data_IF_063845203628
#
_entry.id   IF_063845203628
#
_cell.length_a   1.000
_cell.length_b   1.000
_cell.length_c   1.000
_cell.angle_alpha   90.00
_cell.angle_beta   90.00
_cell.angle_gamma   90.00
#
_symmetry.space_group_name_H-M   'P 1'
#
loop_
_entity.id
_entity.type
_entity.pdbx_description
1 polymer ?
#
# COMPACT_ATOMS: atom_id res chain seq x y z
N UNK A 1 0.73 -14.11 21.81
CA UNK A 1 1.27 -13.18 22.65
C UNK A 1 1.29 -11.93 21.44
N UNK A 2 1.08 -11.26 22.20
CA UNK A 2 1.62 -9.49 20.94
C UNK A 2 2.96 -9.28 21.33
N UNK A 3 3.23 -9.01 20.08
CA UNK A 3 5.04 -8.23 19.35
C UNK A 3 4.16 -7.45 19.28
N UNK A 4 3.88 -6.35 20.99
CA UNK A 4 3.60 -5.24 21.21
C UNK A 4 3.41 -5.03 22.95
N UNK A 5 4.79 -5.15 23.53
CA UNK A 5 4.69 -4.51 24.92
C UNK A 5 5.15 -2.79 25.18
N UNK A 6 5.22 -2.56 23.60
CA UNK A 6 6.01 -1.00 24.03
C UNK A 6 5.35 0.25 22.73
N UNK A 7 4.92 -0.30 21.60
CA UNK A 7 4.30 0.83 20.72
C UNK A 7 4.97 0.80 19.45
N UNK A 8 5.95 -0.27 19.76
CA UNK A 8 7.12 -0.03 18.43
C UNK A 8 7.10 -0.61 17.52
N UNK A 9 6.36 -0.17 16.08
CA UNK A 9 6.32 -0.87 14.83
C UNK A 9 6.64 -2.17 14.61
N UNK A 10 6.17 -3.09 13.94
CA UNK A 10 6.97 -4.24 13.70
C UNK A 10 7.52 -4.08 12.15
N UNK A 11 8.79 -3.95 12.04
CA UNK A 11 9.57 -3.74 10.53
C UNK A 11 9.29 -5.17 9.88
N UNK A 12 8.95 -4.70 8.42
CA UNK A 12 8.74 -6.28 7.69
C UNK A 12 9.60 -5.71 6.18
N UNK A 13 9.78 -6.84 5.54
CA UNK A 13 10.93 -6.44 4.77
C UNK A 13 10.89 -8.36 3.78
N UNK A 14 10.85 -7.75 2.49
CA UNK A 14 10.48 -8.75 1.55
C UNK A 14 11.84 -8.96 0.18
N UNK A 15 12.40 -9.49 0.45
CA UNK A 15 13.77 -8.99 -0.95
C UNK A 15 13.33 -9.74 -2.07
N UNK A 16 12.45 -10.35 -2.01
CA UNK A 16 11.72 -11.21 -3.43
C UNK A 16 10.79 -10.20 -4.19
N UNK A 17 10.26 -9.47 -3.11
CA UNK A 17 9.03 -8.41 -3.37
C UNK A 17 9.57 -7.09 -3.56
N UNK A 18 10.82 -7.21 -3.80
CA UNK A 18 11.46 -5.36 -2.72
C UNK A 18 11.05 -4.61 -2.26
N UNK A 19 10.39 -5.10 -1.22
CA UNK A 19 9.63 -4.22 -0.19
C UNK A 19 10.20 -4.24 1.26
N UNK A 20 9.71 -3.08 1.44
CA UNK A 20 9.81 -3.17 3.16
C UNK A 20 9.28 -1.99 3.80
N UNK A 21 9.03 -2.15 5.07
CA UNK A 21 7.63 -1.33 5.59
C UNK A 21 7.84 -1.94 7.26
N UNK A 22 6.50 -0.59 8.00
CA UNK A 22 6.40 -0.99 9.23
C UNK A 22 4.78 -1.19 9.35
N UNK A 23 4.66 -2.61 9.74
CA UNK A 23 3.08 -2.76 10.12
C UNK A 23 2.92 -2.63 11.86
N UNK A 24 1.64 -1.87 12.25
CA UNK A 24 1.13 -1.97 13.55
C UNK A 24 1.76 -3.11 14.73
N UNK A 25 1.46 -4.13 14.46
CA UNK A 25 0.86 -5.06 15.25
C UNK A 25 0.78 -6.60 14.39
N UNK A 26 1.55 -7.83 14.95
CA UNK A 26 1.61 -9.03 14.86
C UNK A 26 1.14 -9.54 16.01
N UNK A 27 -0.20 -10.07 15.72
CA UNK A 27 -0.58 -11.43 16.99
C UNK A 27 -0.67 -12.36 16.62
N UNK A 28 0.11 -13.50 17.61
CA UNK A 28 0.11 -14.69 17.73
C UNK A 28 -0.27 -16.06 18.06
N UNK A 29 -1.38 -16.28 17.51
CA UNK A 29 -2.42 -17.46 18.15
C UNK A 29 -1.63 -19.00 18.05
N UNK A 30 -1.86 -19.94 19.49
CA UNK A 30 -1.85 -20.95 19.35
C UNK A 30 -1.96 -21.61 18.21
N UNK A 31 -1.19 -22.86 17.55
CA UNK A 31 -1.42 -23.72 16.51
C UNK A 31 -0.91 -25.14 16.51
N UNK A 32 -1.31 -25.79 16.00
CA UNK A 32 -0.61 -27.15 15.48
C UNK A 32 0.37 -26.77 14.71
N UNK A 33 0.18 -26.09 13.87
CA UNK A 33 1.77 -25.78 13.03
C UNK A 33 2.08 -23.90 12.92
N UNK A 34 2.22 -23.60 12.16
CA UNK A 34 3.17 -22.35 12.12
C UNK A 34 4.73 -21.83 12.84
N UNK A 35 4.17 -20.77 13.10
CA UNK A 35 6.04 -20.35 13.43
C UNK A 35 6.66 -20.77 14.97
N UNK A 36 8.01 -21.22 15.23
CA UNK A 36 8.47 -21.37 16.87
C UNK A 36 8.76 -19.99 17.09
N UNK A 37 7.87 -19.17 17.97
CA UNK A 37 8.64 -17.82 18.43
C UNK A 37 9.65 -18.11 19.54
N UNK A 38 11.00 -17.67 19.62
CA UNK A 38 11.60 -17.39 20.80
C UNK A 38 11.66 -17.28 21.87
N UNK A 39 11.80 -18.59 22.88
CA UNK A 39 11.28 -19.01 24.20
C UNK A 39 9.72 -19.03 24.69
N UNK A 40 9.12 -19.68 23.78
CA UNK A 40 7.69 -19.90 23.95
C UNK A 40 8.04 -21.55 23.19
N UNK A 41 6.91 -22.82 23.74
CA UNK A 41 7.15 -23.78 23.68
C UNK A 41 5.40 -23.74 22.80
N UNK A 42 5.73 -24.66 21.49
CA UNK A 42 4.34 -25.02 20.85
C UNK A 42 4.86 -23.66 19.64
N UNK A 43 3.72 -24.24 18.44
CA UNK A 43 3.48 -23.61 17.45
C UNK A 43 2.15 -22.61 17.43
N UNK A 44 2.41 -21.27 16.22
CA UNK A 44 1.83 -20.36 16.29
C UNK A 44 1.81 -19.45 14.94
N UNK A 45 -0.04 -18.88 14.88
CA UNK A 45 -0.48 -18.31 13.61
C UNK A 45 0.17 -17.33 13.97
N UNK A 46 0.67 -16.72 12.93
CA UNK A 46 0.72 -15.23 12.90
C UNK A 46 -0.26 -14.45 11.64
N UNK A 47 -0.49 -13.67 12.49
CA UNK A 47 -2.03 -12.61 11.73
C UNK A 47 -1.61 -11.38 11.91
N UNK A 48 -1.24 -10.25 10.74
CA UNK A 48 -0.74 -8.76 11.06
C UNK A 48 -2.17 -7.95 11.06
N UNK A 49 -2.31 -6.68 12.16
CA UNK A 49 -3.24 -6.13 12.89
C UNK A 49 -2.64 -4.69 12.58
N UNK A 50 -3.57 -4.26 11.68
CA UNK A 50 -3.31 -2.29 10.71
C UNK A 50 -4.58 -1.84 11.21
N UNK A 51 -4.19 -0.46 12.04
CA UNK A 51 -4.82 0.38 12.81
C UNK A 51 -4.98 1.57 11.78
N UNK A 52 -6.44 1.33 11.82
CA UNK A 52 -6.85 2.64 11.13
C UNK A 52 -7.44 4.04 11.95
N UNK A 53 -7.31 5.48 11.48
CA UNK A 53 -7.76 6.47 12.56
C UNK A 53 -9.00 6.51 11.59
N UNK A 54 -9.40 6.49 10.77
CA UNK A 54 -10.37 6.52 9.90
C UNK A 54 -11.54 5.71 9.99
N UNK A 55 -12.59 5.57 8.71
CA UNK A 55 -13.44 4.58 8.24
C UNK A 55 -12.74 4.03 7.08
N UNK A 56 -13.47 2.74 7.00
CA UNK A 56 -13.30 2.00 5.59
C UNK A 56 -13.00 2.61 4.06
N UNK A 57 -12.25 2.33 4.01
CA UNK A 57 -12.52 3.21 2.36
C UNK A 57 -13.44 2.12 1.49
N UNK A 58 -13.63 2.76 0.36
CA UNK A 58 -14.44 2.29 -0.92
C UNK A 58 -13.47 1.65 -1.47
N UNK A 59 -12.40 1.83 -1.87
CA UNK A 59 -10.98 1.08 -2.55
C UNK A 59 -10.77 -0.16 -1.61
N UNK A 60 -9.66 -1.28 -2.37
CA UNK A 60 -8.79 -2.39 -1.88
C UNK A 60 -7.91 -1.66 -1.09
N UNK A 61 -7.62 -0.51 -0.67
CA UNK A 61 -6.17 -0.09 -0.90
C UNK A 61 -5.41 -0.52 0.73
N UNK A 62 -6.16 -0.44 1.97
CA UNK A 62 -5.89 -0.87 3.49
C UNK A 62 -6.25 -2.46 2.83
N UNK A 63 -6.84 -3.24 2.27
CA UNK A 63 -6.74 -4.82 2.24
C UNK A 63 -5.07 -5.12 1.32
N UNK A 64 -4.89 -4.21 0.14
CA UNK A 64 -3.65 -4.75 -0.57
C UNK A 64 -2.57 -4.18 0.44
N UNK A 65 -2.64 -2.73 1.17
CA UNK A 65 -1.60 -2.87 2.15
C UNK A 65 -1.23 -4.14 3.36
N UNK A 66 -2.30 -4.63 3.65
CA UNK A 66 -1.74 -5.33 4.55
C UNK A 66 -1.38 -6.82 4.43
N UNK A 67 -2.34 -7.13 3.13
CA UNK A 67 -1.77 -8.05 2.31
C UNK A 67 0.00 -8.39 2.11
N UNK A 68 0.28 -7.13 1.73
CA UNK A 68 1.69 -6.91 1.07
C UNK A 68 2.62 -7.13 2.64
N UNK A 69 2.26 -6.38 3.76
CA UNK A 69 2.71 -6.52 5.07
C UNK A 69 2.91 -8.49 5.34
N UNK A 70 1.85 -8.70 5.18
CA UNK A 70 1.57 -10.00 5.13
C UNK A 70 2.55 -10.92 4.31
N UNK A 71 3.06 -10.94 3.27
CA UNK A 71 3.40 -11.71 2.52
C UNK A 71 5.01 -11.10 2.95
N UNK A 72 5.69 -10.37 3.51
CA UNK A 72 6.72 -9.74 3.91
C UNK A 72 7.18 -10.78 5.03
N UNK A 73 5.84 -11.01 5.54
CA UNK A 73 5.90 -11.72 6.97
C UNK A 73 6.21 -12.96 7.05
N UNK A 74 5.55 -13.63 5.85
CA UNK A 74 5.68 -15.04 5.27
C UNK A 74 7.23 -15.47 5.10
N UNK A 75 7.96 -14.37 4.17
CA UNK A 75 8.66 -15.04 3.78
C UNK A 75 9.79 -14.57 4.85
N UNK A 76 9.65 -13.89 5.81
CA UNK A 76 10.39 -13.41 7.04
C UNK A 76 10.50 -14.59 8.12
N UNK A 77 9.50 -15.23 8.38
CA UNK A 77 8.90 -16.56 9.02
C UNK A 77 8.74 -17.51 8.59
N UNK A 78 9.15 -17.70 6.98
CA UNK A 78 8.59 -18.90 6.44
C UNK A 78 7.52 -19.69 6.68
N UNK A 79 6.10 -19.38 6.54
CA UNK A 79 5.25 -19.37 6.88
C UNK A 79 4.26 -19.09 6.07
N UNK A 80 2.98 -19.61 5.88
CA UNK A 80 1.61 -19.07 5.61
C UNK A 80 0.91 -18.64 6.41
N UNK A 81 0.19 -17.14 5.82
CA UNK A 81 -0.69 -16.43 7.00
C UNK A 81 -2.01 -16.11 6.02
N UNK A 82 -2.86 -16.62 6.05
CA UNK A 82 -4.38 -16.43 5.77
C UNK A 82 -5.42 -15.75 5.76
N UNK A 83 -5.10 -14.56 6.94
CA UNK A 83 -5.76 -13.71 6.93
C UNK A 83 -4.76 -13.05 7.96
N UNK A 84 -5.41 -11.41 8.14
CA UNK A 84 -4.62 -10.41 8.79
C UNK A 84 -6.09 -9.82 9.44
N UNK A 85 -5.98 -8.43 10.13
CA UNK A 85 -7.46 -7.79 10.63
C UNK A 85 -6.83 -6.18 10.44
N UNK A 86 -7.86 -5.42 10.01
CA UNK A 86 -7.81 -3.80 10.01
C UNK A 86 -8.26 -3.56 10.86
N UNK A 87 -8.18 -2.91 12.16
CA UNK A 87 -8.98 -1.99 13.02
C UNK A 87 -9.40 -0.32 12.67
N UNK A 88 -10.26 -0.11 12.47
CA UNK A 88 -10.93 1.18 12.37
C UNK A 88 -11.38 1.75 13.90
N UNK A 89 -10.77 2.94 14.21
CA UNK A 89 -10.84 3.70 15.32
C UNK A 89 -11.99 4.33 15.65
N UNK A 90 -12.36 4.39 14.58
CA UNK A 90 -13.63 5.62 14.29
C UNK A 90 -15.27 4.54 14.56
N UNK A 91 -15.23 3.36 13.81
CA UNK A 91 -16.20 2.74 14.19
C UNK A 91 -15.52 1.50 15.33
N UNK A 92 -14.74 1.20 15.71
CA UNK A 92 -13.99 0.83 16.83
C UNK A 92 -13.78 -0.76 16.30
N UNK A 93 -14.12 -0.79 15.14
CA UNK A 93 -14.83 -2.28 14.71
C UNK A 93 -13.39 -3.12 13.96
N UNK A 94 -13.38 -4.42 14.48
CA UNK A 94 -12.39 -5.00 13.87
C UNK A 94 -12.55 -6.03 12.34
N UNK A 95 -12.18 -5.80 11.38
CA UNK A 95 -12.44 -6.03 10.44
C UNK A 95 -11.51 -7.16 9.61
N UNK A 96 -11.84 -8.70 9.43
CA UNK A 96 -11.44 -9.61 8.87
C UNK A 96 -10.97 -9.37 7.51
N UNK A 97 -9.86 -9.25 6.98
CA UNK A 97 -9.02 -9.75 5.76
C UNK A 97 -8.18 -11.07 5.26
N UNK A 98 -9.29 -11.61 4.21
CA UNK A 98 -8.73 -12.83 3.88
C UNK A 98 -7.83 -12.60 2.87
N UNK A 99 -6.53 -13.54 3.10
CA UNK A 99 -5.36 -13.13 1.79
C UNK A 99 -5.56 -14.42 0.95
N UNK A 100 -6.71 -13.96 0.05
CA UNK A 100 -7.12 -14.84 -1.67
C UNK A 100 -6.35 -14.36 -2.16
N UNK A 101 -5.70 -15.46 -3.21
CA UNK A 101 -5.07 -15.75 -4.25
C UNK A 101 -5.19 -14.41 -5.16
N UNK A 102 -6.53 -13.94 -5.66
CA UNK A 102 -6.98 -12.86 -6.38
C UNK A 102 -6.20 -11.32 -5.14
N UNK A 103 -6.41 -11.44 -3.99
CA UNK A 103 -5.84 -10.30 -3.62
C UNK A 103 -3.99 -10.13 -3.40
N UNK A 104 -3.38 -11.24 -3.33
CA UNK A 104 -1.80 -11.17 -3.18
C UNK A 104 -1.95 -11.25 -5.05
N UNK A 105 -2.55 -11.56 -6.04
CA UNK A 105 -2.13 -11.28 -7.51
C UNK A 105 -2.23 -9.81 -7.94
N UNK A 106 -3.68 -8.81 -7.07
CA UNK A 106 -3.34 -7.57 -7.12
C UNK A 106 -2.49 -6.61 -6.76
N UNK A 107 -1.45 -7.32 -5.28
CA UNK A 107 -0.35 -6.98 -4.20
C UNK A 107 1.21 -7.00 -5.32
N UNK A 108 0.65 -8.21 -6.33
CA UNK A 108 2.10 -9.05 -6.72
C UNK A 108 2.11 -7.58 -7.96
N UNK A 109 1.24 -7.70 -8.91
CA UNK A 109 1.00 -6.54 -10.06
C UNK A 109 1.43 -5.22 -10.08
N UNK A 110 1.19 -4.67 -8.52
CA UNK A 110 0.98 -3.22 -8.23
C UNK A 110 2.90 -2.88 -7.84
N UNK A 111 3.15 -4.12 -7.30
CA UNK A 111 4.35 -4.08 -6.99
C UNK A 111 5.15 -4.02 -8.11
N UNK A 112 4.88 -5.13 -8.72
CA UNK A 112 5.76 -5.22 -10.58
C UNK A 112 5.58 -3.83 -11.51
N UNK A 113 4.51 -3.47 -11.76
CA UNK A 113 4.24 -2.12 -12.09
C UNK A 113 4.89 -0.77 -11.45
N UNK A 114 5.11 -0.77 -9.95
CA UNK A 114 5.74 0.24 -9.26
C UNK A 114 7.17 0.33 -10.04
N UNK A 115 7.79 -1.16 -9.76
CA UNK A 115 9.18 -0.93 -9.87
C UNK A 115 9.78 -1.06 -11.27
N UNK A 116 8.81 -1.54 -12.22
CA UNK A 116 9.11 -1.07 -13.53
C UNK A 116 9.20 -0.01 -13.81
N UNK A 117 8.14 1.39 -13.19
CA UNK A 117 8.40 2.99 -13.53
C UNK A 117 9.48 3.56 -12.92
N UNK A 118 9.88 2.52 -12.00
CA UNK A 118 10.70 3.21 -11.02
C UNK A 118 12.68 2.61 -12.29
N UNK A 119 12.69 1.25 -12.61
CA UNK A 119 13.37 1.10 -13.37
C UNK A 119 13.86 1.76 -15.00
N UNK A 120 12.67 2.01 -15.45
CA UNK A 120 12.51 3.04 -16.47
C UNK A 120 13.12 4.13 -16.54
N UNK A 121 12.96 5.16 -15.33
CA UNK A 121 12.61 6.42 -15.15
C UNK A 121 11.91 7.40 -15.27
N UNK A 122 10.67 6.77 -15.31
CA UNK A 122 9.61 6.99 -16.64
C UNK A 122 8.49 7.58 -15.07
N UNK A 123 7.69 8.39 -15.29
CA UNK A 123 6.42 9.04 -14.21
C UNK A 123 5.58 8.88 -14.96
N UNK A 124 4.04 7.96 -15.28
CA UNK A 124 3.10 8.15 -15.84
C UNK A 124 2.66 9.53 -15.97
N UNK A 125 1.81 9.70 -16.87
CA UNK A 125 1.00 10.82 -17.15
C UNK A 125 -0.25 10.59 -16.05
N UNK A 126 -0.72 11.67 -15.19
CA UNK A 126 -1.86 11.72 -14.39
C UNK A 126 -2.96 11.33 -14.99
N UNK A 127 -3.88 10.77 -14.65
CA UNK A 127 -5.78 10.85 -15.49
C UNK A 127 -6.48 11.67 -14.02
N UNK A 128 -6.22 13.04 -14.17
CA UNK A 128 -7.25 13.64 -13.23
C UNK A 128 -8.40 13.51 -13.30
N UNK A 129 -8.15 13.50 -11.63
CA UNK A 129 -9.46 13.08 -10.38
C UNK A 129 -9.69 14.00 -9.41
N UNK A 130 -11.21 13.83 -8.91
CA UNK A 130 -11.34 14.35 -7.57
C UNK A 130 -10.18 14.66 -6.40
N UNK A 131 -9.14 13.62 -5.94
CA UNK A 131 -8.26 13.66 -5.72
C UNK A 131 -7.39 13.97 -5.60
N UNK A 132 -6.82 14.66 -6.99
CA UNK A 132 -5.52 15.30 -7.17
C UNK A 132 -5.68 16.70 -6.69
N UNK A 133 -6.68 17.49 -5.87
CA UNK A 133 -6.35 18.42 -5.52
C UNK A 133 -6.46 18.92 -3.80
N UNK A 134 -6.47 17.31 -3.46
CA UNK A 134 -5.87 16.92 -2.11
C UNK A 134 -5.04 16.19 -1.70
N UNK A 135 -3.80 15.81 -3.17
CA UNK A 135 -2.78 14.82 -3.11
C UNK A 135 -1.60 16.28 -3.16
N UNK A 136 -0.38 15.49 -2.05
CA UNK A 136 0.61 16.31 -1.87
C UNK A 136 2.04 16.16 -2.79
N UNK A 137 1.63 16.09 -3.96
CA UNK A 137 2.38 16.22 -5.11
C UNK A 137 1.71 16.92 -5.89
N UNK A 138 0.74 17.38 -5.98
CA UNK A 138 -0.43 19.03 -6.87
C UNK A 138 0.99 19.38 -7.71
N UNK A 139 1.35 20.16 -6.81
CA UNK A 139 2.79 21.11 -7.64
C UNK A 139 3.76 20.65 -8.42
N UNK A 140 4.17 19.33 -8.01
CA UNK A 140 4.69 18.70 -8.81
C UNK A 140 4.25 18.14 -10.20
N UNK A 141 2.96 17.27 -10.19
CA UNK A 141 2.48 16.39 -11.10
C UNK A 141 2.09 17.56 -11.83
N UNK A 142 1.72 18.56 -12.00
CA UNK A 142 0.89 20.02 -12.16
C UNK A 142 -0.39 19.18 -13.38
N UNK A 143 -1.86 18.38 -12.65
CA UNK A 143 -2.37 17.38 -13.76
C UNK A 143 -3.55 18.34 -14.44
N UNK A 144 -3.48 20.18 -13.93
CA UNK A 144 -3.80 20.60 -15.30
C UNK A 144 -3.23 20.73 -16.02
N UNK A 145 -2.06 20.90 -15.90
CA UNK A 145 -1.59 21.31 -17.36
C UNK A 145 -1.27 19.83 -18.17
N UNK A 146 -0.89 18.99 -18.00
CA UNK A 146 -1.03 17.77 -18.59
C UNK A 146 -1.85 17.47 -19.38
N UNK A 147 -3.21 18.21 -18.47
CA UNK A 147 -4.59 17.53 -19.44
C UNK A 147 -5.38 18.48 -20.16
N UNK A 148 -4.68 20.09 -20.26
CA UNK A 148 -5.35 21.09 -21.10
C UNK A 148 -4.14 21.50 -22.16
N UNK A 149 -3.94 20.76 -22.85
CA UNK A 149 -2.93 21.14 -23.89
C UNK A 149 -3.44 22.12 -25.59
N UNK A 150 -2.81 23.53 -25.13
CA UNK A 150 -2.12 24.52 -26.16
C UNK A 150 -1.16 23.71 -26.54
N UNK A 151 -0.62 23.39 -27.75
CA UNK A 151 0.72 23.20 -27.98
C UNK A 151 1.59 24.60 -27.85
N UNK A 152 2.67 24.40 -27.74
CA UNK A 152 3.51 25.55 -27.34
C UNK A 152 3.40 26.53 -29.13
N UNK A 153 3.47 25.86 -29.93
CA UNK A 153 3.17 26.42 -31.25
C UNK A 153 1.25 27.32 -31.04
N UNK A 154 0.29 26.48 -30.95
CA UNK A 154 -1.27 27.10 -30.99
C UNK A 154 -0.35 28.24 -29.80
N UNK A 155 0.17 28.48 -28.90
CA UNK A 155 -0.12 29.16 -27.77
C UNK A 155 0.67 30.29 -28.98
N UNK A 156 1.74 30.11 -29.12
CA UNK A 156 2.27 31.15 -29.90
C UNK A 156 1.93 31.79 -31.03
N UNK A 157 0.98 30.98 -31.70
CA UNK A 157 -0.13 31.21 -32.65
C UNK A 157 -0.68 32.43 -32.27
N UNK A 158 -1.69 32.43 -31.43
CA UNK A 158 -2.76 32.97 -30.69
C UNK A 158 -2.45 33.99 -29.92
N UNK A 159 -1.01 34.20 -29.49
CA UNK A 159 -0.36 35.28 -28.87
C UNK A 159 -0.21 36.40 -30.25
N UNK A 160 0.34 35.53 -30.94
CA UNK A 160 0.77 36.71 -31.92
C UNK A 160 -0.36 37.15 -32.78
N UNK A 161 -1.44 36.49 -33.02
CA UNK A 161 -2.90 36.83 -33.74
C UNK A 161 -3.55 38.05 -32.63
N UNK A 162 -3.37 37.74 -31.41
CA UNK A 162 -3.85 38.72 -30.41
C UNK A 162 -3.20 40.17 -30.24
N UNK A 163 -1.71 40.19 -30.62
CA UNK A 163 -1.17 40.93 -30.93
C UNK A 163 -1.03 41.83 -31.80
N UNK A 164 -1.16 41.51 -32.84
CA UNK A 164 -1.67 42.39 -34.05
C UNK A 164 -3.06 42.36 -34.59
N UNK A 165 -4.51 42.44 -33.05
CA UNK A 165 -5.77 43.08 -33.52
C UNK A 165 -5.68 44.83 -32.73
#
# INVERSE_FOLDING_TARGET
>A
WRLDRDHESVPVASPTLGLTGLGDVVEFTAAAEGVQLPGREGFYQPAPVEYKRGHKKHDHCDEAQLCAQAMCLEEMLATVIPAGFIYYAQTRHREPVAFTADLRDKVLKAVEEMHAYYRRGYTPKVKPFKGCRACSLVDICLPDLQSKRITAAKYIQQYVEEAHR
#
